data_IF_507643131604
#
_entry.id   IF_507643131604
#
_cell.length_a   1.000
_cell.length_b   1.000
_cell.length_c   1.000
_cell.angle_alpha   90.00
_cell.angle_beta   90.00
_cell.angle_gamma   90.00
#
_symmetry.space_group_name_H-M   'P 1'
#
loop_
_entity.id
_entity.type
_entity.pdbx_description
1 polymer ?
#
# COMPACT_ATOMS: atom_id res chain seq x y z
N UNK A 1 -36.98 17.31 -19.82
CA UNK A 1 -36.07 16.58 -19.21
C UNK A 1 -34.58 17.53 -19.32
N UNK A 2 -35.00 18.27 -20.90
CA UNK A 2 -33.78 18.51 -21.40
C UNK A 2 -32.81 19.68 -21.10
N UNK A 3 -33.64 20.89 -20.87
CA UNK A 3 -33.53 22.29 -20.37
C UNK A 3 -32.83 22.05 -19.17
N UNK A 4 -32.92 20.95 -18.34
CA UNK A 4 -31.91 21.22 -17.00
C UNK A 4 -30.26 20.26 -17.32
N UNK A 5 -30.37 19.12 -18.06
CA UNK A 5 -29.07 18.80 -18.81
C UNK A 5 -28.20 19.69 -19.05
N UNK A 6 -29.30 20.79 -19.98
CA UNK A 6 -28.39 21.84 -21.26
C UNK A 6 -27.73 22.73 -20.29
N UNK A 7 -28.17 23.29 -18.93
CA UNK A 7 -28.08 24.31 -17.94
C UNK A 7 -26.81 23.57 -16.87
N UNK A 8 -26.83 21.91 -16.95
CA UNK A 8 -26.00 21.81 -16.29
C UNK A 8 -24.67 21.38 -16.95
N UNK A 9 -24.64 21.13 -18.32
CA UNK A 9 -23.39 21.14 -19.29
C UNK A 9 -23.05 22.29 -19.11
N UNK A 10 -23.29 23.67 -19.40
CA UNK A 10 -23.17 24.44 -19.91
C UNK A 10 -22.71 25.59 -18.14
N UNK A 11 -23.09 24.87 -17.42
CA UNK A 11 -22.03 25.29 -15.97
C UNK A 11 -21.04 24.32 -15.56
N UNK A 12 -20.35 22.97 -15.88
CA UNK A 12 -19.86 22.31 -15.92
C UNK A 12 -18.57 22.98 -16.57
N UNK A 13 -19.18 23.57 -18.24
CA UNK A 13 -18.26 23.74 -19.34
C UNK A 13 -17.73 25.06 -18.98
N UNK A 14 -18.54 26.26 -17.96
CA UNK A 14 -18.01 27.35 -17.53
C UNK A 14 -17.58 27.05 -16.19
N UNK A 15 -17.43 26.38 -15.40
CA UNK A 15 -16.72 25.93 -14.04
C UNK A 15 -15.20 25.55 -14.45
N UNK A 16 -15.21 24.64 -15.44
CA UNK A 16 -14.27 23.81 -16.04
C UNK A 16 -12.99 24.77 -16.60
N UNK A 17 -13.96 25.43 -17.63
CA UNK A 17 -13.25 27.05 -18.36
C UNK A 17 -12.30 27.77 -17.81
N UNK A 18 -13.15 28.36 -17.29
CA UNK A 18 -13.13 29.39 -16.05
C UNK A 18 -11.91 28.78 -15.39
N UNK A 19 -11.78 27.92 -14.37
CA UNK A 19 -10.88 26.55 -13.79
C UNK A 19 -9.78 26.94 -14.31
N UNK A 20 -9.90 26.33 -15.32
CA UNK A 20 -8.46 26.21 -16.35
C UNK A 20 -7.78 27.54 -16.34
N UNK A 21 -8.35 28.67 -16.91
CA UNK A 21 -8.16 30.00 -17.11
C UNK A 21 -7.10 30.49 -16.01
N UNK A 22 -7.84 30.21 -14.80
CA UNK A 22 -7.29 30.85 -13.75
C UNK A 22 -5.95 30.08 -13.33
N UNK A 23 -6.32 28.48 -13.19
CA UNK A 23 -4.95 27.67 -13.13
C UNK A 23 -3.86 27.74 -14.00
N UNK A 24 -3.98 27.54 -15.23
CA UNK A 24 -3.14 27.81 -16.45
C UNK A 24 -2.52 29.24 -17.44
N UNK A 25 -3.16 29.96 -17.08
CA UNK A 25 -2.93 31.37 -16.78
C UNK A 25 -1.81 32.24 -15.45
N UNK A 26 -3.05 32.29 -14.87
CA UNK A 26 -2.85 33.28 -13.37
C UNK A 26 -1.73 32.01 -12.46
N UNK A 27 -1.59 30.82 -12.64
CA UNK A 27 -0.75 29.71 -11.39
C UNK A 27 -0.22 29.33 -12.53
N UNK A 28 0.56 28.90 -13.75
CA UNK A 28 0.79 28.58 -14.59
C UNK A 28 2.62 28.42 -14.60
N UNK A 29 2.93 29.44 -13.64
CA UNK A 29 4.48 30.05 -14.05
C UNK A 29 4.95 29.71 -12.60
N UNK A 30 4.39 28.74 -11.85
CA UNK A 30 4.87 27.84 -10.45
C UNK A 30 5.74 27.10 -11.25
N UNK A 31 6.57 26.47 -10.87
CA UNK A 31 7.56 24.91 -11.00
C UNK A 31 7.26 24.21 -9.98
N UNK A 32 6.39 24.07 -9.53
CA UNK A 32 5.63 23.31 -8.40
C UNK A 32 4.60 22.62 -8.60
N UNK A 33 5.03 21.09 -8.88
CA UNK A 33 3.83 19.71 -9.49
C UNK A 33 3.35 19.69 -8.16
N UNK A 34 2.09 18.98 -8.18
CA UNK A 34 1.23 17.88 -7.09
C UNK A 34 1.22 16.68 -8.48
N UNK A 35 2.08 15.89 -8.07
CA UNK A 35 1.72 14.69 -8.59
C UNK A 35 0.48 13.44 -8.61
N UNK A 36 0.17 13.33 -9.66
CA UNK A 36 -1.17 12.03 -9.58
C UNK A 36 -1.32 11.56 -11.30
N UNK A 37 -0.64 10.36 -10.61
CA UNK A 37 -0.87 9.22 -11.72
C UNK A 37 -2.06 9.42 -13.14
N UNK A 38 -0.92 8.76 -14.09
CA UNK A 38 -1.01 7.28 -14.63
C UNK A 38 -0.38 6.79 -15.48
N UNK A 39 -0.83 5.45 -15.80
CA UNK A 39 0.55 3.99 -16.24
C UNK A 39 0.69 4.09 -17.88
N UNK A 40 1.28 3.19 -18.30
CA UNK A 40 1.49 2.58 -19.88
C UNK A 40 2.56 2.93 -20.53
N UNK A 41 3.34 1.97 -20.85
CA UNK A 41 3.96 0.34 -21.32
C UNK A 41 4.90 -0.37 -22.24
N UNK A 42 5.43 -0.76 -21.57
CA UNK A 42 6.70 -1.88 -22.06
C UNK A 42 7.31 -1.23 -23.61
N UNK A 43 9.03 -1.29 -23.68
CA UNK A 43 9.35 -2.44 -24.18
C UNK A 43 10.76 -2.33 -23.79
N UNK A 44 12.29 -3.51 -24.06
CA UNK A 44 11.84 -4.68 -23.41
C UNK A 44 13.89 -4.82 -23.53
N UNK A 45 14.12 -6.15 -23.02
CA UNK A 45 15.87 -6.60 -22.66
C UNK A 45 16.67 -5.59 -22.50
N UNK A 46 17.66 -6.50 -21.09
CA UNK A 46 18.83 -6.69 -21.01
C UNK A 46 19.28 -8.00 -20.19
N UNK A 47 19.17 -8.89 -20.61
CA UNK A 47 19.69 -9.88 -19.77
C UNK A 47 21.23 -9.74 -18.48
N UNK A 48 21.31 -10.53 -17.83
CA UNK A 48 22.25 -11.18 -17.32
C UNK A 48 22.91 -11.05 -16.26
N UNK A 49 22.81 -11.44 -14.82
CA UNK A 49 23.61 -12.39 -13.94
C UNK A 49 24.59 -11.66 -12.92
N UNK A 50 24.37 -12.20 -11.66
CA UNK A 50 25.73 -11.52 -10.69
C UNK A 50 25.06 -11.61 -9.40
N UNK A 51 24.90 -12.84 -9.04
CA UNK A 51 25.02 -13.29 -7.25
C UNK A 51 26.10 -12.33 -6.48
N UNK A 52 25.54 -11.96 -5.26
CA UNK A 52 26.64 -12.10 -4.09
C UNK A 52 26.14 -11.64 -2.84
N UNK A 53 25.57 -12.72 -1.69
CA UNK A 53 24.96 -12.39 -0.38
C UNK A 53 26.50 -11.78 0.31
N UNK A 54 26.27 -10.62 0.87
CA UNK A 54 27.15 -10.61 2.26
C UNK A 54 26.44 -9.47 2.73
N UNK A 55 25.98 -10.30 3.96
CA UNK A 55 25.55 -9.74 5.20
C UNK A 55 26.39 -8.15 5.90
N UNK A 56 25.76 -7.43 6.45
CA UNK A 56 26.30 -6.24 7.11
C UNK A 56 24.79 -5.72 7.86
N UNK A 57 25.23 -5.53 8.90
CA UNK A 57 24.24 -5.25 10.36
C UNK A 57 24.36 -3.89 9.89
N UNK A 58 23.43 -3.14 9.71
CA UNK A 58 23.11 -1.61 9.33
C UNK A 58 21.72 -0.95 9.94
N UNK A 59 21.09 -0.26 10.46
CA UNK A 59 19.58 0.15 10.60
C UNK A 59 18.75 -0.36 9.19
N UNK A 60 17.88 -0.86 8.84
CA UNK A 60 17.37 -1.24 7.89
C UNK A 60 16.15 -0.23 7.66
N UNK A 61 16.75 0.81 7.10
CA UNK A 61 15.87 1.78 6.59
C UNK A 61 14.65 0.65 5.50
N UNK A 62 13.64 0.42 6.51
CA UNK A 62 12.65 -0.88 5.73
C UNK A 62 12.12 -0.08 4.69
N UNK A 63 11.78 -0.56 3.17
CA UNK A 63 12.16 0.02 2.06
C UNK A 63 10.60 0.69 1.90
N UNK A 64 10.36 1.71 1.44
CA UNK A 64 9.09 2.44 1.35
C UNK A 64 7.83 1.02 0.27
N UNK A 65 8.47 0.20 -0.82
CA UNK A 65 8.31 -0.85 -1.39
C UNK A 65 8.22 -2.18 -0.49
N UNK A 66 7.87 -2.24 0.35
CA UNK A 66 7.64 -3.36 1.46
C UNK A 66 6.45 -4.17 0.98
N UNK A 67 6.77 -5.41 1.05
CA UNK A 67 5.48 -6.32 1.11
C UNK A 67 4.09 -5.71 1.80
N UNK A 68 4.48 -5.68 2.98
CA UNK A 68 3.23 -5.21 3.66
C UNK A 68 2.50 -3.51 3.31
N UNK A 69 3.24 -2.72 2.58
CA UNK A 69 2.64 -2.05 1.54
C UNK A 69 2.01 -2.25 0.87
N UNK A 70 2.60 -2.62 -0.25
CA UNK A 70 2.19 -3.57 -1.65
C UNK A 70 0.93 -4.24 -1.55
N UNK A 71 0.36 -5.05 -0.26
CA UNK A 71 -0.52 -5.84 0.14
C UNK A 71 -1.56 -5.26 0.69
N UNK A 72 -1.37 -3.70 1.00
CA UNK A 72 -1.99 -2.50 1.59
C UNK A 72 -2.66 -3.17 3.27
N UNK A 73 -1.38 -4.00 3.44
CA UNK A 73 -1.78 -4.53 4.94
C UNK A 73 -1.14 -2.86 5.86
N UNK A 74 -0.97 -1.95 5.78
CA UNK A 74 -0.42 -0.64 6.12
C UNK A 74 -1.78 0.64 6.17
N UNK A 75 -2.25 0.28 5.35
CA UNK A 75 -3.59 1.19 5.24
C UNK A 75 -4.41 0.75 6.52
N UNK A 76 -4.54 -0.36 7.05
CA UNK A 76 -5.30 -0.32 8.33
C UNK A 76 -4.17 -0.34 9.98
N UNK A 77 -2.79 -0.95 9.41
CA UNK A 77 -2.64 -1.61 10.56
C UNK A 77 -0.29 -0.37 10.27
N UNK A 78 0.19 -0.23 11.88
CA UNK A 78 1.27 0.04 12.05
C UNK A 78 2.05 -1.14 12.04
N UNK A 79 3.20 -0.59 11.79
CA UNK A 79 4.58 -1.77 12.34
C UNK A 79 5.80 -0.87 13.46
N UNK A 80 5.11 -0.42 14.17
CA UNK A 80 5.90 0.38 15.28
C UNK A 80 7.36 0.22 15.25
N UNK A 81 7.70 -1.07 15.79
CA UNK A 81 8.95 -2.00 15.81
C UNK A 81 9.91 -1.75 14.57
N UNK A 82 8.95 -1.27 13.69
CA UNK A 82 10.74 -0.82 12.56
C UNK A 82 10.24 0.34 11.54
N UNK A 83 9.68 0.99 12.63
CA UNK A 83 9.57 2.59 12.35
C UNK A 83 8.12 2.90 10.98
N UNK A 84 7.71 1.88 10.55
CA UNK A 84 6.26 1.81 9.22
C UNK A 84 5.23 2.34 10.11
N UNK A 85 5.13 3.58 9.26
CA UNK A 85 3.83 4.64 9.71
C UNK A 85 2.47 3.83 8.84
N UNK A 86 1.70 3.65 9.35
CA UNK A 86 -0.04 2.82 8.81
C UNK A 86 -1.05 3.38 9.60
N UNK A 87 -2.10 2.91 9.23
CA UNK A 87 -3.48 2.68 9.88
C UNK A 87 -3.51 2.17 11.48
N UNK A 88 -4.98 2.66 12.20
CA UNK A 88 -4.70 2.41 13.51
C UNK A 88 -6.05 1.58 13.80
N UNK A 89 -6.66 1.17 12.49
CA UNK A 89 -7.93 0.63 11.98
C UNK A 89 -7.67 -1.07 12.88
N UNK A 90 -6.54 -1.32 12.39
CA UNK A 90 -6.40 -2.72 12.98
C UNK A 90 -5.18 -2.55 14.15
N UNK A 91 -5.05 -4.06 14.72
CA UNK A 91 -3.38 -3.86 16.04
C UNK A 91 -2.48 -3.73 15.35
N UNK A 92 -1.36 -3.21 15.71
CA UNK A 92 0.29 -2.80 15.39
C UNK A 92 0.50 -4.33 14.92
N UNK A 93 1.04 -4.47 13.68
CA UNK A 93 1.71 -5.41 13.14
C UNK A 93 3.15 -6.14 14.16
N UNK A 94 3.39 -5.60 14.88
CA UNK A 94 5.38 -5.90 15.20
C UNK A 94 4.64 -6.60 16.46
N UNK A 95 3.37 -7.01 17.12
CA UNK A 95 3.22 -8.39 18.27
C UNK A 95 2.34 -9.26 17.17
N UNK A 96 2.13 -9.44 15.94
CA UNK A 96 1.26 -10.55 15.33
C UNK A 96 1.91 -11.74 15.62
N UNK A 97 2.71 -12.20 15.94
CA UNK A 97 3.15 -13.68 16.11
C UNK A 97 2.34 -13.81 17.57
N UNK A 98 2.61 -12.98 18.62
CA UNK A 98 1.77 -13.63 19.97
C UNK A 98 0.47 -12.67 20.12
N UNK A 99 0.19 -12.08 19.42
CA UNK A 99 -1.32 -11.47 19.05
C UNK A 99 -2.00 -12.66 18.40
N UNK A 100 -1.75 -13.10 17.44
CA UNK A 100 -2.46 -13.81 16.66
C UNK A 100 -2.61 -15.03 17.25
N UNK A 101 -1.35 -16.05 17.95
CA UNK A 101 -1.91 -17.17 18.75
C UNK A 101 -2.33 -17.00 20.07
N UNK A 102 -2.30 -15.90 20.70
CA UNK A 102 -2.92 -15.76 21.59
C UNK A 102 -5.06 -15.13 21.32
N UNK A 103 -4.98 -14.80 20.33
CA UNK A 103 -6.48 -14.02 20.00
C UNK A 103 -7.16 -15.32 19.01
N UNK A 104 -6.48 -16.15 18.48
CA UNK A 104 -6.75 -17.24 17.67
C UNK A 104 -6.70 -18.60 17.90
N UNK A 105 -5.63 -18.38 18.24
CA UNK A 105 -4.87 -20.41 18.71
C UNK A 105 -4.25 -21.01 17.55
N UNK A 106 -3.96 -19.75 16.87
CA UNK A 106 -3.22 -20.08 15.43
C UNK A 106 -1.76 -19.89 15.37
N UNK A 107 -1.23 -20.49 14.96
CA UNK A 107 0.34 -19.50 13.98
C UNK A 107 -0.21 -18.68 13.13
N UNK A 108 0.84 -17.27 13.15
CA UNK A 108 0.38 -16.72 12.12
C UNK A 108 0.49 -16.80 10.55
N UNK A 109 1.32 -18.31 10.23
CA UNK A 109 1.56 -18.94 8.96
C UNK A 109 -0.07 -18.78 8.65
N UNK A 110 -0.56 -20.29 9.27
CA UNK A 110 -1.87 -20.76 9.16
C UNK A 110 -2.97 -19.70 9.62
N UNK A 111 -2.78 -18.50 10.54
CA UNK A 111 -3.66 -17.56 9.90
C UNK A 111 -4.10 -16.38 8.84
N UNK A 112 -2.86 -16.64 8.39
CA UNK A 112 -2.66 -15.86 6.36
C UNK A 112 -2.89 -16.90 5.66
N UNK A 113 -2.77 -17.94 5.79
CA UNK A 113 -3.67 -18.76 4.88
C UNK A 113 -5.04 -18.90 5.42
N UNK A 114 -5.85 -18.91 6.07
CA UNK A 114 -7.31 -19.30 6.75
C UNK A 114 -7.62 -18.37 8.13
N UNK A 115 -7.98 -17.16 7.39
CA UNK A 115 -7.69 -15.95 8.69
C UNK A 115 -8.94 -16.43 9.60
N UNK A 116 -9.41 -15.90 10.79
CA UNK A 116 -10.26 -16.60 11.62
C UNK A 116 -11.14 -14.79 12.65
N UNK A 117 -10.60 -13.79 11.83
CA UNK A 117 -11.55 -12.51 12.39
C UNK A 117 -12.33 -11.73 11.17
N UNK A 118 -13.46 -12.05 12.02
CA UNK A 118 -14.43 -11.05 10.49
C UNK A 118 -13.78 -9.99 9.73
N UNK A 119 -13.05 -9.36 9.90
CA UNK A 119 -12.43 -8.16 9.16
C UNK A 119 -11.31 -9.07 8.00
N UNK A 120 -10.40 -9.84 8.64
CA UNK A 120 -9.23 -10.20 8.18
C UNK A 120 -9.58 -11.45 6.75
N UNK A 121 -11.22 -12.05 6.93
CA UNK A 121 -11.34 -12.75 6.36
C UNK A 121 -11.76 -12.54 4.90
N UNK A 122 -12.12 -11.46 5.29
CA UNK A 122 -13.03 -10.32 4.37
C UNK A 122 -11.38 -9.96 3.15
N UNK A 123 -10.48 -9.20 3.96
CA UNK A 123 -9.54 -9.00 3.27
C UNK A 123 -8.19 -9.56 2.42
N UNK A 124 -8.31 -10.68 3.79
CA UNK A 124 -6.94 -12.05 2.57
C UNK A 124 -7.82 -12.64 2.02
N UNK A 125 -9.07 -13.13 2.42
CA UNK A 125 -10.07 -13.97 1.61
C UNK A 125 -10.39 -13.33 0.35
N UNK A 126 -10.86 -12.00 -0.08
CA UNK A 126 -10.92 -11.32 -1.71
C UNK A 126 -9.55 -11.26 -2.29
N UNK A 127 -8.44 -11.49 -1.39
CA UNK A 127 -7.25 -11.37 -2.39
C UNK A 127 -6.12 -12.51 -1.64
N UNK A 128 -6.56 -13.65 -1.58
CA UNK A 128 -5.42 -14.41 -0.69
C UNK A 128 -3.64 -14.10 -1.19
N UNK A 129 -3.15 -14.42 -0.51
CA UNK A 129 -1.37 -14.57 -0.73
C UNK A 129 -1.32 -15.48 -1.67
N UNK A 130 0.05 -15.62 -2.19
CA UNK A 130 0.78 -16.70 -2.79
C UNK A 130 1.67 -17.10 -2.06
N UNK A 131 2.11 -18.31 -2.06
CA UNK A 131 2.93 -19.05 -1.13
C UNK A 131 4.35 -17.77 -0.40
N UNK A 132 4.63 -17.53 -1.79
CA UNK A 132 6.00 -16.44 -1.62
C UNK A 132 5.76 -15.08 -1.27
N UNK A 133 4.56 -14.29 -1.14
CA UNK A 133 3.90 -13.57 -0.67
C UNK A 133 3.80 -13.57 0.31
N UNK A 134 3.50 -14.90 1.22
CA UNK A 134 3.19 -15.05 2.50
C UNK A 134 4.58 -15.17 2.81
N UNK A 135 5.49 -15.95 2.62
CA UNK A 135 6.94 -16.12 3.28
C UNK A 135 7.54 -14.71 3.05
N UNK A 136 7.07 -13.81 2.12
CA UNK A 136 7.63 -12.33 2.89
C UNK A 136 7.22 -11.39 4.14
N UNK A 137 6.12 -11.61 3.93
CA UNK A 137 4.98 -10.93 4.88
C UNK A 137 5.22 -11.86 6.16
N UNK A 138 5.38 -13.04 6.27
CA UNK A 138 6.24 -13.87 7.55
C UNK A 138 7.27 -13.27 8.04
N UNK A 139 8.37 -13.40 6.47
CA UNK A 139 9.76 -12.61 7.28
C UNK A 139 9.68 -11.18 7.92
N UNK A 140 9.31 -10.49 7.40
CA UNK A 140 8.98 -8.91 7.85
C UNK A 140 8.26 -9.00 9.17
N UNK A 141 6.95 -9.63 9.26
CA UNK A 141 6.25 -9.98 10.40
C UNK A 141 7.22 -10.59 11.60
N UNK A 142 8.49 -11.14 11.35
CA UNK A 142 9.13 -11.86 12.18
C UNK A 142 10.34 -10.86 12.96
N UNK A 143 10.87 -10.40 11.87
CA UNK A 143 12.00 -9.08 11.95
C UNK A 143 11.04 -7.94 12.70
N UNK A 144 9.75 -7.68 12.95
CA UNK A 144 9.12 -7.09 13.38
C UNK A 144 9.33 -7.18 14.66
N UNK A 145 8.92 -8.83 15.44
CA UNK A 145 8.87 -9.00 16.45
C UNK A 145 9.78 -9.30 17.30
N UNK A 146 11.21 -9.63 16.36
CA UNK A 146 12.30 -9.49 17.12
C UNK A 146 12.90 -7.94 17.69
N UNK A 147 12.57 -6.71 17.34
CA UNK A 147 12.62 -5.87 17.91
C UNK A 147 12.31 -5.00 18.61
#
# INVERSE_FOLDING_TARGET
MNKAIISFVVSIVIGFGLGYLVFGVIMGDSDKEPQVAQTEQIDEASETEGNKEEAKEETATVDANNILNSKGCLGCHAVDSLGLAGGATGPDLSKAFTDVEGKHGKSIDEFLKEPTSAVMSSVIGGSPLTDEERTQVLDMLKQASEK
#
